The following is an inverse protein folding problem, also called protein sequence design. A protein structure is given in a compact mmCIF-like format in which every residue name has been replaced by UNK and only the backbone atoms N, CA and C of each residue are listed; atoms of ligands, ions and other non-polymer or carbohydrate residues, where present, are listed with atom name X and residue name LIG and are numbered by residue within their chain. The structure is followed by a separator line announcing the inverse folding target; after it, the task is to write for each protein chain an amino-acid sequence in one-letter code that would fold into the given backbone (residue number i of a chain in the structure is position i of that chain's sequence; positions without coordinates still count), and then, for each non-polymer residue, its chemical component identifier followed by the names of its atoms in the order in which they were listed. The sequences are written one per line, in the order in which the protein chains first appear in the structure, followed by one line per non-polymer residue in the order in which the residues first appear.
data_IF_108648277500
#
_entry.id   IF_108648277500
#
_cell.length_a   1.000
_cell.length_b   1.000
_cell.length_c   1.000
_cell.angle_alpha   90.00
_cell.angle_beta   90.00
_cell.angle_gamma   90.00
#
_symmetry.space_group_name_H-M   'P 1'
#
loop_
_entity.id
_entity.type
_entity.pdbx_description
1 polymer ?
#
# COMPACT_ATOMS: atom_id res chain seq x y z
N UNK A 1 0.01 -18.41 5.94
CA UNK A 1 1.58 -19.21 6.36
C UNK A 1 1.86 -20.79 5.36
N UNK A 2 1.13 -20.97 4.91
CA UNK A 2 1.33 -21.99 3.76
C UNK A 2 2.25 -20.99 2.21
N UNK A 3 1.94 -19.81 2.10
CA UNK A 3 2.66 -19.12 1.44
C UNK A 3 3.99 -18.53 1.23
N UNK A 4 4.29 -18.63 2.51
CA UNK A 4 5.64 -17.83 2.65
C UNK A 4 6.90 -18.91 2.41
N UNK A 5 7.83 -18.31 1.48
CA UNK A 5 8.92 -18.97 0.94
C UNK A 5 8.77 -19.20 -0.59
N UNK A 6 7.40 -19.28 -1.04
CA UNK A 6 6.50 -19.40 -2.45
C UNK A 6 7.36 -18.30 -2.94
N UNK A 7 7.46 -18.25 -4.75
CA UNK A 7 7.77 -17.15 -5.47
C UNK A 7 6.71 -17.36 -6.21
N UNK A 8 6.10 -15.92 -6.16
CA UNK A 8 4.74 -15.26 -7.34
C UNK A 8 5.76 -14.37 -8.62
N UNK A 9 5.08 -14.56 -9.61
CA UNK A 9 4.93 -13.65 -10.22
C UNK A 9 3.98 -12.58 -10.44
N UNK A 10 4.86 -11.34 -10.63
CA UNK A 10 4.18 -9.62 -10.42
C UNK A 10 4.03 -9.16 -11.69
N UNK A 11 3.13 -8.37 -11.65
CA UNK A 11 2.96 -7.68 -13.31
C UNK A 11 4.46 -7.10 -13.49
N UNK A 12 4.47 -7.36 -14.58
CA UNK A 12 5.64 -6.68 -15.20
C UNK A 12 6.78 -7.99 -14.96
N UNK A 13 6.35 -9.72 -15.21
CA UNK A 13 7.04 -10.61 -15.28
C UNK A 13 8.12 -11.16 -14.36
N UNK A 14 8.38 -10.45 -13.22
CA UNK A 14 9.42 -10.30 -12.27
C UNK A 14 8.90 -11.68 -10.92
N UNK A 15 9.48 -12.28 -10.56
CA UNK A 15 9.53 -13.32 -9.26
C UNK A 15 9.58 -12.85 -8.34
N UNK A 16 9.03 -12.60 -7.45
CA UNK A 16 9.42 -12.50 -5.88
C UNK A 16 9.26 -13.16 -4.99
N UNK A 17 9.84 -13.44 -3.93
CA UNK A 17 9.88 -14.02 -2.75
C UNK A 17 8.79 -13.66 -1.60
N UNK A 18 7.79 -14.63 -1.14
CA UNK A 18 7.03 -14.30 -0.21
C UNK A 18 7.67 -14.24 1.15
N UNK A 19 7.82 -13.32 1.81
CA UNK A 19 8.20 -13.16 3.09
C UNK A 19 7.09 -12.88 4.15
N UNK A 20 7.42 -13.50 5.32
CA UNK A 20 6.64 -13.16 6.71
C UNK A 20 6.78 -11.29 6.99
N UNK A 21 6.09 -10.95 7.30
CA UNK A 21 6.14 -9.06 8.01
C UNK A 21 5.58 -9.59 9.20
N UNK A 22 5.68 -8.95 10.42
CA UNK A 22 4.61 -8.93 11.98
C UNK A 22 3.94 -7.94 11.96
N UNK A 23 4.23 -6.72 11.35
CA UNK A 23 2.95 -5.54 11.12
C UNK A 23 2.02 -5.76 10.09
N UNK A 24 1.76 -7.12 9.46
CA UNK A 24 0.73 -7.07 8.90
C UNK A 24 -0.35 -7.93 9.28
N UNK A 25 -1.82 -7.30 9.12
CA UNK A 25 -3.10 -8.35 9.13
C UNK A 25 -3.16 -8.37 8.53
N UNK A 26 -3.29 -10.23 9.09
CA UNK A 26 -3.77 -11.15 7.83
C UNK A 26 -4.96 -11.29 7.56
N UNK A 27 -6.00 -10.87 8.03
CA UNK A 27 -7.25 -10.78 7.79
C UNK A 27 -7.63 -9.15 7.52
N UNK A 28 -6.60 -8.60 6.85
CA UNK A 28 -7.06 -7.40 5.94
C UNK A 28 -6.64 -7.40 4.33
N UNK A 29 -7.84 -7.47 3.89
CA UNK A 29 -7.89 -7.50 2.26
C UNK A 29 -7.43 -9.59 1.91
N UNK A 30 -6.03 -9.55 1.20
CA UNK A 30 -6.17 -11.13 0.79
C UNK A 30 -5.04 -11.23 1.84
N UNK A 31 -4.55 -10.79 2.43
CA UNK A 31 -3.72 -10.89 3.87
C UNK A 31 -1.78 -10.85 3.12
N UNK A 32 -1.78 -10.36 2.02
CA UNK A 32 -0.99 -10.44 1.04
C UNK A 32 -0.52 -9.01 0.97
N UNK A 33 0.66 -8.40 0.53
CA UNK A 33 1.31 -7.34 0.51
C UNK A 33 2.25 -7.18 -0.06
N UNK A 34 1.86 -6.11 -1.61
CA UNK A 34 2.88 -6.37 -1.96
C UNK A 34 3.98 -5.12 -1.76
N UNK A 35 5.25 -5.67 -1.37
CA UNK A 35 6.22 -4.80 -0.16
C UNK A 35 7.10 -4.29 -1.67
N UNK A 36 7.59 -3.04 -0.90
CA UNK A 36 8.10 -1.65 -1.80
C UNK A 36 9.44 -1.27 -0.79
N UNK A 37 10.49 -1.62 -0.44
CA UNK A 37 11.42 -1.73 0.35
C UNK A 37 12.41 -0.19 0.46
N UNK A 38 11.95 0.12 -1.31
CA UNK A 38 12.75 1.67 -1.12
C UNK A 38 11.85 2.75 -0.84
N UNK A 39 10.37 2.65 -0.43
CA UNK A 39 9.70 3.74 -0.28
C UNK A 39 8.88 3.79 0.75
N UNK A 40 9.18 2.28 1.60
CA UNK A 40 8.04 1.99 2.87
C UNK A 40 9.16 1.84 3.63
N UNK A 41 9.22 2.24 4.89
CA UNK A 41 10.08 2.23 5.91
C UNK A 41 9.47 1.09 6.70
N UNK A 42 8.48 0.55 6.78
CA UNK A 42 7.98 -0.90 7.51
C UNK A 42 8.29 -2.22 6.71
N UNK A 43 8.19 -2.18 5.44
CA UNK A 43 8.78 -3.08 4.30
C UNK A 43 10.17 -3.22 4.49
N UNK A 44 10.87 -2.01 4.48
CA UNK A 44 12.86 -1.86 4.68
C UNK A 44 12.62 -2.84 6.01
N UNK A 45 12.66 -1.58 6.97
CA UNK A 45 13.25 -2.50 8.25
C UNK A 45 12.38 -4.54 8.46
N UNK A 46 11.55 -4.33 8.44
CA UNK A 46 11.06 -6.19 8.42
C UNK A 46 12.13 -6.53 7.64
N UNK A 47 12.42 -6.69 6.35
CA UNK A 47 13.54 -6.84 5.33
C UNK A 47 14.81 -6.70 6.29
N UNK A 48 15.37 -5.98 6.87
CA UNK A 48 16.38 -5.69 7.76
C UNK A 48 16.58 -6.86 8.56
N UNK A 49 14.88 -6.31 9.19
CA UNK A 49 14.99 -7.66 10.50
C UNK A 49 14.97 -9.43 10.13
N UNK A 50 14.39 -9.25 9.02
CA UNK A 50 15.00 -10.77 8.67
C UNK A 50 15.83 -11.30 8.15
N UNK A 51 16.98 -10.75 7.50
CA UNK A 51 18.46 -10.91 7.04
C UNK A 51 19.20 -11.00 8.09
N UNK A 52 18.83 -10.54 9.36
CA UNK A 52 19.46 -10.96 10.51
C UNK A 52 19.18 -11.84 10.99
N UNK A 53 17.66 -12.33 11.17
CA UNK A 53 17.43 -13.46 12.00
C UNK A 53 17.02 -14.81 10.99
N UNK A 54 18.00 -15.61 11.37
CA UNK A 54 18.40 -16.76 10.76
C UNK A 54 17.29 -18.30 11.41
N UNK A 55 17.27 -17.79 12.68
CA UNK A 55 16.19 -19.16 13.12
C UNK A 55 14.52 -18.53 12.26
N UNK A 56 14.43 -17.30 12.25
CA UNK A 56 12.72 -16.87 11.96
C UNK A 56 13.00 -17.17 10.18
N UNK A 57 13.93 -17.67 10.14
CA UNK A 57 13.81 -17.83 8.00
C UNK A 57 13.99 -19.79 8.64
N UNK A 58 15.12 -20.16 9.24
CA UNK A 58 14.23 -21.77 9.23
C UNK A 58 13.20 -22.30 9.82
N UNK A 59 12.78 -21.21 10.53
CA UNK A 59 11.20 -21.56 11.36
C UNK A 59 10.04 -21.61 9.78
N UNK A 60 10.47 -20.69 8.61
CA UNK A 60 9.63 -20.69 7.66
C UNK A 60 9.83 -21.26 6.73
N UNK A 61 11.31 -22.07 6.84
CA UNK A 61 11.90 -23.17 5.56
C UNK A 61 12.39 -21.82 4.62
N UNK A 62 13.13 -20.61 4.66
CA UNK A 62 13.33 -19.81 3.86
C UNK A 62 15.02 -19.71 4.18
N UNK A 63 15.42 -19.68 2.28
CA UNK A 63 16.97 -20.03 2.64
C UNK A 63 17.25 -18.37 2.96
N UNK A 64 17.96 -18.55 3.72
CA UNK A 64 18.87 -17.01 4.72
C UNK A 64 19.92 -16.51 3.47
N UNK A 65 20.29 -17.00 2.62
CA UNK A 65 20.97 -16.29 1.49
C UNK A 65 20.33 -15.70 0.59
N UNK A 66 19.43 -16.03 -0.15
CA UNK A 66 18.64 -15.69 -0.62
C UNK A 66 17.71 -14.58 0.01
N UNK A 67 17.47 -14.54 1.01
CA UNK A 67 16.83 -13.45 1.97
C UNK A 67 17.93 -12.25 2.08
N UNK A 68 19.33 -12.60 2.31
CA UNK A 68 20.19 -11.47 2.33
C UNK A 68 20.60 -10.90 0.99
N UNK A 69 20.37 -11.15 -0.14
CA UNK A 69 20.65 -11.01 -1.31
C UNK A 69 19.54 -9.88 -1.79
N UNK A 70 18.22 -10.03 -1.27
CA UNK A 70 17.52 -9.49 -1.54
C UNK A 70 17.38 -7.81 -1.54
N UNK A 71 17.43 -6.61 -2.46
CA UNK A 71 17.83 -5.51 -2.14
C UNK A 71 16.77 -4.53 -2.75
N UNK A 72 16.49 -3.59 -2.39
CA UNK A 72 15.43 -2.41 -2.03
C UNK A 72 15.64 -1.87 -3.98
N UNK A 73 14.59 -1.82 -4.58
CA UNK A 73 14.79 -1.03 -6.05
C UNK A 73 13.89 -0.36 -6.15
N UNK A 74 15.00 1.21 -5.78
CA UNK A 74 14.35 2.58 -6.54
C UNK A 74 13.27 2.75 -6.89
N UNK A 75 11.77 3.23 -6.98
CA UNK A 75 10.87 2.92 -7.98
C UNK A 75 10.46 4.80 -8.36
N UNK A 76 10.94 5.34 -7.55
CA UNK A 76 10.84 7.02 -7.26
C UNK A 76 11.72 7.90 -7.29
N UNK A 77 11.50 8.85 -7.98
CA UNK A 77 12.60 9.74 -7.75
C UNK A 77 11.97 10.96 -6.27
N UNK A 78 12.15 10.91 -5.15
CA UNK A 78 11.38 11.72 -3.89
C UNK A 78 12.92 12.72 -3.73
N UNK A 79 12.65 14.17 -4.12
CA UNK A 79 13.16 15.28 -3.68
C UNK A 79 14.72 14.94 -2.64
N UNK A 80 15.61 14.81 -1.82
CA UNK A 80 16.32 15.04 -0.86
C UNK A 80 16.45 13.84 0.08
N UNK A 81 15.92 13.06 -0.78
CA UNK A 81 15.54 11.33 0.21
C UNK A 81 16.42 10.29 -0.57
N UNK A 82 17.35 10.40 -1.72
CA UNK A 82 18.14 9.43 -2.53
C UNK A 82 17.15 8.65 -2.91
N UNK A 83 18.08 7.56 -3.36
CA UNK A 83 17.18 6.15 -4.08
C UNK A 83 16.45 5.10 -3.71
N UNK A 84 16.98 5.51 -2.49
CA UNK A 84 16.06 4.48 -0.88
C UNK A 84 15.41 5.39 0.27
N UNK A 85 14.84 6.41 -0.18
CA UNK A 85 13.95 7.23 0.79
C UNK A 85 13.39 6.52 2.11
N UNK A 86 12.96 5.42 2.10
CA UNK A 86 12.88 4.82 3.25
C UNK A 86 14.00 4.38 4.39
N UNK A 87 15.24 3.87 3.69
CA UNK A 87 16.38 3.97 3.99
C UNK A 87 16.57 5.28 4.79
N UNK A 88 16.76 6.34 4.56
CA UNK A 88 17.14 8.01 5.13
C UNK A 88 16.59 8.27 6.10
N UNK A 89 14.99 7.91 5.78
CA UNK A 89 14.20 8.15 7.06
C UNK A 89 14.68 7.38 8.18
N UNK A 90 14.26 6.12 7.94
CA UNK A 90 15.29 5.02 8.98
C UNK A 90 16.17 5.44 9.68
N UNK A 91 17.03 5.58 9.21
CA UNK A 91 18.28 6.49 9.38
C UNK A 91 18.29 7.95 10.28
N UNK A 92 17.41 8.75 10.03
CA UNK A 92 17.00 10.42 10.54
C UNK A 92 16.64 9.64 11.76
N UNK A 93 15.12 9.04 11.79
CA UNK A 93 14.79 8.37 13.12
C UNK A 93 15.64 7.40 14.11
N UNK A 94 16.23 6.95 13.76
CA UNK A 94 17.38 5.82 14.20
C UNK A 94 16.09 4.56 15.12
N UNK A 95 15.81 3.95 13.53
CA UNK A 95 14.69 2.87 13.84
C UNK A 95 15.35 1.37 13.62
N UNK A 96 15.75 0.59 14.60
CA UNK A 96 16.55 -0.30 14.37
C UNK A 96 15.64 -1.91 14.37
N UNK A 97 14.55 -1.58 14.57
CA UNK A 97 13.24 -2.93 14.81
C UNK A 97 12.09 -2.48 14.13
N UNK A 98 11.50 -3.67 13.72
CA UNK A 98 9.85 -3.69 13.38
C UNK A 98 9.55 -3.20 13.91
N UNK A 99 9.61 -3.30 15.63
CA UNK A 99 8.66 -3.03 16.43
C UNK A 99 8.39 -1.73 17.01
N UNK A 100 9.39 -1.22 16.84
CA UNK A 100 9.44 0.57 17.09
C UNK A 100 8.03 1.54 16.45
N UNK A 101 6.70 1.16 16.51
CA UNK A 101 5.51 1.42 15.32
C UNK A 101 5.34 2.63 15.92
N UNK A 102 5.90 3.14 17.09
CA UNK A 102 5.53 4.98 16.73
C UNK A 102 6.16 6.09 16.26
N UNK A 103 7.60 5.28 15.80
CA UNK A 103 8.35 5.66 15.10
C UNK A 103 7.98 5.64 13.66
N UNK A 104 7.66 4.31 13.29
CA UNK A 104 7.33 3.69 11.86
C UNK A 104 6.42 4.79 11.49
N UNK A 105 5.04 4.71 12.46
CA UNK A 105 4.00 5.60 12.25
C UNK A 105 4.39 7.34 11.34
N UNK A 106 4.91 7.66 12.25
CA UNK A 106 5.35 9.09 11.91
C UNK A 106 6.45 9.11 10.83
N UNK A 107 7.03 8.10 10.64
CA UNK A 107 7.71 8.08 9.42
C UNK A 107 7.09 7.76 7.93
N UNK A 108 5.94 6.83 8.23
CA UNK A 108 4.67 6.41 7.00
C UNK A 108 3.90 7.71 6.80
N UNK A 109 3.75 8.91 7.66
CA UNK A 109 2.80 9.62 7.57
C UNK A 109 3.62 10.62 6.58
N UNK A 110 5.07 11.32 7.17
CA UNK A 110 5.78 11.88 6.47
C UNK A 110 6.74 11.46 4.95
N UNK A 111 6.80 10.13 4.73
CA UNK A 111 7.60 9.85 3.77
C UNK A 111 5.80 9.12 3.14
N UNK A 112 5.23 9.66 3.24
CA UNK A 112 4.09 9.28 2.31
C UNK A 112 3.63 10.70 1.66
N UNK A 113 3.38 11.67 2.66
CA UNK A 113 3.35 13.07 2.07
C UNK A 113 4.33 13.05 0.76
N UNK A 114 5.60 13.13 1.26
CA UNK A 114 6.50 13.30 0.16
C UNK A 114 6.57 12.53 -1.02
N UNK A 115 6.46 11.37 -0.89
CA UNK A 115 6.35 10.48 -1.73
C UNK A 115 4.97 10.89 -3.09
N UNK A 116 3.99 10.88 -2.47
CA UNK A 116 2.56 10.79 -3.20
C UNK A 116 2.35 12.27 -3.91
N UNK A 117 3.06 13.11 -2.85
CA UNK A 117 2.68 14.92 -3.47
C UNK A 117 3.99 15.30 -4.19
N UNK A 118 5.28 14.76 -3.66
CA UNK A 118 6.70 15.43 -4.54
C UNK A 118 7.32 14.68 -5.23
N UNK A 119 7.38 13.17 -5.35
CA UNK A 119 7.48 12.51 -6.14
C UNK A 119 7.44 12.52 -7.57
N UNK A 120 8.33 11.84 -8.14
CA UNK A 120 8.03 11.50 -9.98
C UNK A 120 8.52 10.13 -9.75
N UNK A 121 7.88 8.89 -10.81
CA UNK A 121 8.52 8.05 -11.16
C UNK A 121 10.10 7.98 -11.66
N UNK A 122 10.49 7.02 -11.59
CA UNK A 122 11.96 7.26 -12.23
C UNK A 122 12.17 6.25 -13.37
N UNK A 123 13.42 6.12 -14.00
CA UNK A 123 13.80 5.62 -15.31
C UNK A 123 12.84 4.05 -15.32
N UNK A 124 12.74 3.40 -14.25
CA UNK A 124 12.28 1.84 -14.52
C UNK A 124 10.69 2.23 -15.46
N UNK A 125 10.10 3.46 -15.36
CA UNK A 125 8.70 3.55 -16.06
C UNK A 125 8.96 4.09 -16.82
N UNK A 126 9.98 4.32 -17.89
CA UNK A 126 9.79 5.00 -19.23
C UNK A 126 9.23 4.19 -20.44
N UNK A 127 9.16 2.93 -20.15
CA UNK A 127 8.28 1.95 -21.50
C UNK A 127 7.30 1.13 -20.25
N UNK A 128 6.49 1.96 -19.35
CA UNK A 128 6.01 1.15 -18.81
C UNK A 128 4.26 0.98 -19.11
N UNK A 129 3.68 0.10 -19.85
CA UNK A 129 2.93 -0.47 -20.72
C UNK A 129 2.74 0.39 -21.78
N UNK A 130 2.30 1.32 -22.50
CA UNK A 130 2.23 2.09 -23.90
C UNK A 130 2.92 3.61 -23.48
N UNK A 131 3.14 3.92 -22.24
CA UNK A 131 3.31 5.31 -21.66
C UNK A 131 4.73 5.31 -21.20
N UNK A 132 5.76 6.47 -21.69
CA UNK A 132 6.80 6.62 -20.56
C UNK A 132 5.86 7.53 -19.51
N UNK A 133 5.95 6.71 -18.42
CA UNK A 133 6.07 7.52 -16.93
C UNK A 133 6.89 8.09 -16.39
N UNK A 134 8.31 7.97 -16.84
CA UNK A 134 9.72 8.50 -16.53
C UNK A 134 9.22 10.24 -15.90
N UNK A 135 9.61 10.77 -15.04
CA UNK A 135 9.37 11.80 -14.45
C UNK A 135 7.61 12.60 -14.26
N UNK A 136 7.07 11.72 -14.43
CA UNK A 136 5.38 11.67 -14.56
C UNK A 136 4.94 11.94 -12.45
N UNK A 137 4.65 12.79 -12.47
CA UNK A 137 4.14 12.64 -11.12
C UNK A 137 3.27 11.33 -10.18
N UNK A 138 3.89 10.87 -9.30
CA UNK A 138 2.98 9.84 -8.54
C UNK A 138 1.28 9.89 -9.20
N UNK A 139 0.82 10.78 -8.26
CA UNK A 139 -0.11 11.35 -7.99
C UNK A 139 -1.00 10.99 -9.24
N UNK A 140 -0.44 11.43 -10.75
CA UNK A 140 -1.22 11.34 -12.00
C UNK A 140 -0.86 9.98 -12.56
N UNK A 141 0.09 9.45 -12.62
CA UNK A 141 0.75 8.46 -13.06
C UNK A 141 -0.05 6.96 -12.35
N UNK A 142 -0.24 7.23 -11.46
CA UNK A 142 -1.20 6.10 -10.13
C UNK A 142 -2.58 6.11 -11.12
N UNK A 143 -3.18 6.77 -11.32
CA UNK A 143 -4.48 6.97 -11.55
C UNK A 143 -4.15 5.70 -13.28
N UNK A 144 -3.75 6.07 -14.40
CA UNK A 144 -3.22 5.66 -15.67
C UNK A 144 -2.87 4.39 -15.21
N UNK A 145 -1.75 4.23 -14.67
CA UNK A 145 -1.54 2.50 -13.92
C UNK A 145 -2.74 1.38 -13.21
N UNK A 146 -3.01 2.31 -12.85
CA UNK A 146 -4.71 1.61 -12.10
C UNK A 146 -5.72 0.86 -12.85
N UNK A 147 -5.54 2.09 -14.24
CA UNK A 147 -6.33 2.04 -15.17
C UNK A 147 -6.43 0.93 -16.25
N UNK A 148 -4.87 0.88 -16.38
CA UNK A 148 -4.55 0.22 -17.38
C UNK A 148 -4.25 -1.24 -16.78
N UNK A 149 -3.96 -1.61 -15.62
CA UNK A 149 -3.97 -2.98 -14.79
C UNK A 149 -5.36 -3.12 -14.70
N UNK A 150 -6.45 -2.87 -14.45
CA UNK A 150 -7.83 -3.16 -14.75
C UNK A 150 -8.45 -3.85 -15.65
N UNK A 151 -7.66 -3.24 -17.32
CA UNK A 151 -8.02 -3.20 -18.51
C UNK A 151 -7.60 -4.53 -18.67
N UNK A 152 -6.31 -4.81 -17.90
CA UNK A 152 -5.47 -6.12 -18.55
C UNK A 152 -5.92 -7.07 -17.31
N UNK A 153 -6.86 -6.96 -16.82
CA UNK A 153 -7.58 -7.78 -15.95
C UNK A 153 -6.37 -8.34 -14.85
N UNK A 154 -5.43 -7.66 -14.57
CA UNK A 154 -4.75 -7.95 -13.25
C UNK A 154 -4.60 -7.50 -12.32
N UNK A 155 -5.62 -6.60 -11.97
CA UNK A 155 -6.05 -6.19 -10.70
C UNK A 155 -7.55 -6.18 -10.43
N UNK A 156 -8.44 -6.71 -9.48
CA UNK A 156 -9.44 -5.95 -9.53
C UNK A 156 -9.52 -4.90 -8.23
N UNK A 157 -10.85 -4.15 -7.83
CA UNK A 157 -11.41 -3.35 -6.87
C UNK A 157 -12.03 -3.86 -5.61
N UNK A 158 -11.44 -3.60 -4.72
CA UNK A 158 -11.90 -4.36 -3.23
C UNK A 158 -12.17 -3.11 -2.04
N UNK A 159 -13.31 -3.41 -2.36
CA UNK A 159 -13.45 -2.18 -0.65
C UNK A 159 -13.78 -2.58 0.47
N UNK A 160 -12.84 -2.07 1.19
CA UNK A 160 -12.78 -2.57 2.58
C UNK A 160 -12.86 -1.52 3.61
N UNK A 161 -13.28 -1.22 4.96
CA UNK A 161 -13.03 -0.09 5.99
C UNK A 161 -11.98 0.09 6.58
N UNK A 162 -11.27 1.31 6.64
CA UNK A 162 -9.76 1.79 7.24
C UNK A 162 -9.69 1.39 8.20
N UNK A 163 -11.12 0.99 9.38
CA UNK A 163 -10.55 0.70 10.81
C UNK A 163 -12.09 -0.02 11.21
N UNK A 164 -12.26 -0.52 11.96
CA UNK A 164 -13.43 -0.99 12.91
C UNK A 164 -14.07 -0.09 13.18
N UNK A 165 -15.80 -0.33 12.10
CA UNK A 165 -17.15 0.20 12.67
C UNK A 165 -17.91 -0.82 12.97
N UNK A 166 -18.31 0.11 14.01
CA UNK A 166 -19.81 -0.28 14.39
C UNK A 166 -21.34 0.21 14.45
N UNK A 167 -22.11 -0.64 14.01
CA UNK A 167 -23.33 0.22 14.61
C UNK A 167 -23.59 0.37 15.93
N UNK A 168 -25.07 1.19 15.76
CA UNK A 168 -25.53 1.06 17.27
C UNK A 168 -25.73 -0.18 17.88
N UNK A 169 -26.08 -1.21 17.32
CA UNK A 169 -26.36 -2.44 18.00
C UNK A 169 -25.18 -3.42 18.50
N UNK A 170 -23.66 -2.66 18.11
CA UNK A 170 -22.45 -3.28 18.21
C UNK A 170 -22.13 -4.16 17.17
N UNK A 171 -22.93 -4.53 15.81
CA UNK A 171 -22.65 -5.57 14.41
C UNK A 171 -21.44 -4.51 14.46
N UNK A 172 -20.53 -5.11 13.68
CA UNK A 172 -19.45 -4.97 13.02
C UNK A 172 -19.90 -4.46 11.54
N UNK A 173 -19.75 -3.31 10.90
CA UNK A 173 -20.33 -3.01 9.71
C UNK A 173 -19.08 -3.51 8.40
N UNK A 174 -19.68 -3.95 7.61
CA UNK A 174 -18.64 -4.97 5.95
C UNK A 174 -19.25 -3.38 4.73
N UNK A 175 -18.18 -3.33 4.03
CA UNK A 175 -18.64 -2.58 2.63
C UNK A 175 -18.99 -3.59 2.25
N UNK A 176 -20.46 -3.18 0.80
CA UNK A 176 -21.49 -4.41 0.53
C UNK A 176 -21.35 -3.41 -0.61
N UNK A 177 -21.05 -3.46 -1.59
CA UNK A 177 -22.01 -2.70 -3.31
C UNK A 177 -23.31 -3.32 -3.22
N UNK A 178 -24.59 -2.45 -2.98
CA UNK A 178 -25.89 -3.00 -3.21
C UNK A 178 -26.31 -2.19 -4.34
N UNK A 179 -27.28 -3.35 -5.09
CA UNK A 179 -28.12 -2.73 -6.47
C UNK A 179 -29.52 -2.26 -5.89
N UNK A 180 -30.30 -2.04 -6.74
CA UNK A 180 -31.28 -1.49 -6.37
C UNK A 180 -31.89 -0.81 -4.85
N UNK A 181 -31.10 0.15 -4.51
CA UNK A 181 -31.42 1.11 -3.17
C UNK A 181 -31.99 2.31 -3.44
N UNK A 182 -32.66 2.84 -2.99
CA UNK A 182 -33.84 3.79 -2.69
C UNK A 182 -33.41 4.68 -1.95
N UNK A 183 -33.26 5.63 -2.43
CA UNK A 183 -32.58 6.85 -1.78
C UNK A 183 -34.14 8.31 -1.62
N UNK A 184 -33.68 9.23 -0.88
CA UNK A 184 -34.47 10.11 -0.61
C UNK A 184 -33.77 11.29 -1.02
N UNK A 185 -34.07 11.86 -1.99
CA UNK A 185 -33.45 13.13 -2.53
C UNK A 185 -34.13 14.39 -2.00
N UNK A 186 -33.41 14.59 -0.39
CA UNK A 186 -33.14 15.50 -0.04
C UNK A 186 -33.11 16.85 -0.13
N UNK A 187 -32.18 17.07 -1.48
CA UNK A 187 -31.53 18.08 -1.94
C UNK A 187 -32.50 18.78 -3.09
N UNK A 188 -34.00 17.72 -3.09
CA UNK A 188 -34.85 18.36 -4.62
C UNK A 188 -35.71 19.81 -3.92
N UNK A 189 -35.57 20.42 -4.57
CA UNK A 189 -35.32 22.11 -5.13
C UNK A 189 -37.36 21.98 -4.33
N UNK A 190 -38.17 21.53 -4.82
CA UNK A 190 -39.45 21.51 -4.76
C UNK A 190 -39.62 20.89 -3.81
N UNK A 191 -39.23 19.80 -3.30
CA UNK A 191 -39.45 19.30 -1.96
C UNK A 191 -38.91 20.23 -0.87
N UNK A 192 -37.53 20.63 -0.74
CA UNK A 192 -37.01 21.66 -0.09
C UNK A 192 -37.80 23.35 0.05
N UNK A 193 -38.46 23.61 -1.15
CA UNK A 193 -39.48 24.88 -1.01
C UNK A 193 -40.56 24.65 -0.41
N UNK A 194 -41.41 23.26 -0.51
CA UNK A 194 -42.89 22.64 -0.25
C UNK A 194 -42.33 22.96 1.34
N UNK A 195 -41.33 22.20 2.23
CA UNK A 195 -40.88 22.21 3.41
C UNK A 195 -40.46 23.41 4.04
N UNK A 196 -40.24 24.74 3.10
CA UNK A 196 -39.72 25.82 4.28
C UNK A 196 -41.03 26.74 3.81
N UNK A 197 -42.23 26.54 3.18
CA UNK A 197 -43.44 27.07 3.39
C UNK A 197 -44.36 26.54 4.10
N UNK A 198 -44.18 25.41 4.75
CA UNK A 198 -44.79 24.79 5.65
C UNK A 198 -44.54 25.24 7.60
N UNK A 199 -43.05 25.95 7.33
CA UNK A 199 -42.25 26.24 9.01
C UNK A 199 -43.22 27.75 8.87
N UNK A 200 -43.88 28.78 8.03
CA UNK A 200 -44.17 30.08 8.15
C UNK A 200 -45.80 29.85 8.61
#
# INVERSE_FOLDING_TARGET
IELIGKKVEVVGGRSVLILPATFLDAEFGTGLVHSVPSDSADDLIALWDLQKDEERCKKYNLDINEVKNIKPIGVLNTQGLGDVPAQTMLEKYKVEHQDERSKLDKIKKELYKLSFYGASFNHLYKDFFDKNLEGVKVEEGKEYIKDELLKMGHIDIYYQLTGKVVARTLAECVVKIVDDQWFLAYGDEAWTKLAHECLD
#
